data_IF_692538274857
#
_entry.id   IF_692538274857
#
_cell.length_a   1.000
_cell.length_b   1.000
_cell.length_c   1.000
_cell.angle_alpha   90.00
_cell.angle_beta   90.00
_cell.angle_gamma   90.00
#
_symmetry.space_group_name_H-M   'P 1'
#
loop_
_entity.id
_entity.type
_entity.pdbx_description
1 polymer ?
#
# COMPACT_ATOMS: atom_id res chain seq x y z
N UNK A 1 10.63 -10.98 -17.14
CA UNK A 1 9.84 -11.54 -17.02
C UNK A 1 8.53 -10.46 -17.86
N UNK A 2 8.40 -9.34 -17.19
CA UNK A 2 7.64 -8.58 -18.16
C UNK A 2 7.53 -8.70 -19.67
N UNK A 3 8.56 -8.97 -19.97
CA UNK A 3 8.97 -8.52 -21.71
C UNK A 3 8.10 -10.04 -22.14
N UNK A 4 8.18 -11.26 -21.36
CA UNK A 4 7.01 -12.04 -21.67
C UNK A 4 5.58 -12.05 -22.19
N UNK A 5 5.31 -11.08 -20.69
CA UNK A 5 3.41 -10.93 -20.40
C UNK A 5 3.02 -9.63 -21.77
N UNK A 6 4.03 -9.03 -21.90
CA UNK A 6 4.39 -7.96 -23.07
C UNK A 6 3.80 -8.99 -24.55
N UNK A 7 4.92 -9.47 -24.70
CA UNK A 7 4.63 -10.47 -26.09
C UNK A 7 3.37 -11.37 -26.69
N UNK A 8 2.83 -11.56 -25.08
CA UNK A 8 1.69 -12.80 -25.57
C UNK A 8 0.41 -11.52 -25.50
N UNK A 9 0.84 -10.37 -24.49
CA UNK A 9 -0.33 -9.61 -24.58
C UNK A 9 -2.04 -10.13 -23.63
N UNK A 10 -1.61 -10.93 -23.14
CA UNK A 10 -2.83 -11.20 -22.47
C UNK A 10 -3.99 -10.35 -21.53
N UNK A 11 -2.92 -9.66 -21.33
CA UNK A 11 -4.09 -8.39 -20.16
C UNK A 11 -3.18 -6.96 -20.62
N UNK A 12 -3.36 -6.23 -20.86
CA UNK A 12 -3.05 -4.93 -21.27
C UNK A 12 -3.04 -3.63 -19.74
N UNK A 13 -2.13 -3.69 -18.67
CA UNK A 13 -1.91 -2.72 -17.88
C UNK A 13 -1.70 -1.49 -18.43
N UNK A 14 -2.96 -0.60 -17.50
CA UNK A 14 -3.21 0.70 -17.65
C UNK A 14 -2.56 1.75 -16.83
N UNK A 15 -2.47 1.12 -15.82
CA UNK A 15 -1.78 1.91 -14.37
C UNK A 15 -1.11 1.36 -13.60
N UNK A 16 -0.18 1.86 -12.42
CA UNK A 16 0.42 1.12 -11.38
C UNK A 16 -0.53 1.44 -10.07
N UNK A 17 -0.91 0.78 -9.27
CA UNK A 17 -1.42 2.06 -8.36
C UNK A 17 -0.66 2.46 -6.87
N UNK A 18 -1.05 3.63 -6.37
CA UNK A 18 -0.15 4.36 -5.56
C UNK A 18 -1.39 4.55 -4.48
N UNK A 19 -1.07 4.07 -3.26
CA UNK A 19 -1.71 4.35 -1.86
C UNK A 19 -1.44 5.26 -1.47
N UNK A 20 -2.22 6.27 -1.21
CA UNK A 20 -2.04 7.11 -0.12
C UNK A 20 -3.13 7.25 1.41
N UNK A 21 -2.24 7.37 2.45
CA UNK A 21 -3.21 6.96 3.86
C UNK A 21 -3.06 8.13 4.99
N UNK A 22 -4.48 8.47 4.76
CA UNK A 22 -4.19 9.43 6.10
C UNK A 22 -4.60 9.10 7.23
N UNK A 23 -3.36 9.76 8.57
CA UNK A 23 -3.63 8.78 9.73
C UNK A 23 -4.11 10.24 10.33
N UNK A 24 -5.12 9.80 11.53
CA UNK A 24 -5.31 10.90 12.81
C UNK A 24 -4.25 11.29 13.22
N UNK A 25 -3.96 12.31 13.67
CA UNK A 25 -2.66 13.02 14.28
C UNK A 25 -2.99 12.40 15.93
N UNK A 26 -4.36 11.50 16.37
CA UNK A 26 -4.43 10.85 17.42
C UNK A 26 -3.43 9.65 17.57
N UNK A 27 -2.70 8.63 16.42
CA UNK A 27 -2.63 8.23 15.65
C UNK A 27 -0.95 7.80 15.69
N UNK A 28 -0.18 7.16 16.05
CA UNK A 28 1.18 6.63 16.10
C UNK A 28 1.25 5.20 15.77
N UNK A 29 2.92 5.01 14.87
CA UNK A 29 3.17 3.77 14.54
C UNK A 29 2.44 3.38 13.83
N UNK A 30 1.29 3.90 13.01
CA UNK A 30 0.53 2.96 11.80
C UNK A 30 1.36 3.78 10.15
N UNK A 31 2.39 2.48 10.26
CA UNK A 31 3.00 2.87 8.88
C UNK A 31 2.90 2.14 7.53
N UNK A 32 3.78 2.82 6.51
CA UNK A 32 3.10 2.38 5.02
C UNK A 32 3.48 0.88 4.93
N UNK A 33 3.43 -0.62 4.30
CA UNK A 33 4.25 -1.46 4.05
C UNK A 33 4.30 -1.37 2.04
N UNK A 34 5.07 -2.28 1.83
CA UNK A 34 4.96 -2.71 0.32
C UNK A 34 3.80 -3.59 0.05
N UNK A 35 3.49 -4.39 0.76
CA UNK A 35 2.05 -4.68 0.65
C UNK A 35 0.78 -4.09 0.54
N UNK A 36 0.67 -2.48 1.05
CA UNK A 36 -0.26 -2.41 1.48
C UNK A 36 -0.99 -2.51 2.48
N UNK A 37 -1.23 -3.75 3.71
CA UNK A 37 -1.44 -4.97 4.40
C UNK A 37 -1.56 -3.65 5.49
N UNK A 38 -2.46 -3.78 6.22
CA UNK A 38 -2.96 -2.91 7.56
C UNK A 38 -1.89 -4.24 9.09
N UNK A 39 -1.13 -3.10 9.30
CA UNK A 39 -0.48 -4.22 10.27
C UNK A 39 -0.52 -3.08 11.87
N UNK A 40 -1.51 -3.65 12.61
CA UNK A 40 -1.34 -2.65 14.25
C UNK A 40 -0.43 -2.86 15.20
N UNK A 41 0.45 -4.09 14.81
CA UNK A 41 1.35 -4.39 16.15
C UNK A 41 1.73 -3.91 16.74
N UNK A 42 2.21 -2.30 16.40
CA UNK A 42 3.20 -1.58 16.75
C UNK A 42 2.15 0.03 16.87
N UNK A 43 0.84 -0.12 16.91
CA UNK A 43 -0.29 0.95 16.63
C UNK A 43 -0.44 1.51 18.39
N UNK A 44 -0.90 3.11 18.09
CA UNK A 44 -1.23 3.57 19.23
C UNK A 44 -1.86 4.70 19.31
N UNK A 45 -2.82 4.64 20.22
CA UNK A 45 -3.80 5.79 19.89
C UNK A 45 -3.26 6.26 21.36
N UNK A 46 -2.93 8.14 20.76
CA UNK A 46 -2.76 8.85 22.09
C UNK A 46 -4.61 9.28 22.67
N UNK A 47 -5.35 9.54 23.13
CA UNK A 47 -6.05 9.92 24.20
C UNK A 47 -5.54 11.48 24.90
N UNK A 48 -5.71 12.28 24.29
CA UNK A 48 -5.38 14.10 24.09
C UNK A 48 -6.88 14.34 24.10
#
# INVERSE_FOLDING_TARGET
>A
MDSIIISEAPIVPLYYDESVRFISKKVSGLESNALNMLDLSRVRKSNV
#
